data_IF_694459760756
#
_entry.id   IF_694459760756
#
_cell.length_a   1.000
_cell.length_b   1.000
_cell.length_c   1.000
_cell.angle_alpha   90.00
_cell.angle_beta   90.00
_cell.angle_gamma   90.00
#
_symmetry.space_group_name_H-M   'P 1'
#
loop_
_entity.id
_entity.type
_entity.pdbx_description
1 polymer ?
#
# COMPACT_ATOMS: atom_id res chain seq x y z
N UNK A 1 25.38 -28.51 -27.85
CA UNK A 1 24.58 -27.72 -26.60
C UNK A 1 24.77 -28.43 -25.38
N UNK A 2 25.69 -27.24 -25.26
CA UNK A 2 26.60 -27.72 -23.57
C UNK A 2 26.12 -27.60 -22.44
N UNK A 3 26.53 -28.61 -21.91
CA UNK A 3 26.04 -29.08 -20.40
C UNK A 3 25.45 -27.80 -19.69
N UNK A 4 26.51 -26.68 -19.00
CA UNK A 4 26.45 -26.09 -18.51
C UNK A 4 25.22 -25.13 -18.72
N UNK A 5 24.98 -24.56 -19.90
CA UNK A 5 23.33 -23.72 -20.43
C UNK A 5 22.04 -24.25 -19.38
N UNK A 6 21.91 -25.78 -20.05
CA UNK A 6 20.99 -26.64 -19.04
C UNK A 6 21.05 -26.09 -17.48
N UNK A 7 22.05 -26.71 -16.57
CA UNK A 7 22.33 -26.17 -15.57
C UNK A 7 21.81 -24.93 -15.00
N UNK A 8 22.11 -23.60 -15.84
CA UNK A 8 22.05 -22.04 -15.40
C UNK A 8 20.07 -22.10 -15.60
N UNK A 9 19.75 -22.69 -16.66
CA UNK A 9 18.66 -22.52 -16.61
C UNK A 9 17.71 -23.29 -15.76
N UNK A 10 18.05 -24.43 -15.45
CA UNK A 10 17.29 -24.73 -14.00
C UNK A 10 17.68 -24.28 -12.92
N UNK A 11 19.00 -23.49 -12.43
CA UNK A 11 18.68 -22.87 -10.87
C UNK A 11 18.24 -21.84 -11.07
N UNK A 12 18.22 -20.89 -12.48
CA UNK A 12 17.10 -19.68 -12.81
C UNK A 12 15.52 -20.07 -12.59
N UNK A 13 15.00 -21.10 -12.76
CA UNK A 13 14.06 -21.48 -13.48
C UNK A 13 13.03 -22.21 -11.33
N UNK A 14 14.26 -22.87 -10.78
CA UNK A 14 14.08 -22.85 -9.43
C UNK A 14 13.94 -21.49 -8.44
N UNK A 15 14.95 -20.84 -8.97
CA UNK A 15 15.01 -19.51 -8.27
C UNK A 15 13.77 -19.04 -7.98
N UNK A 16 13.42 -18.52 -9.10
CA UNK A 16 12.00 -17.76 -9.81
C UNK A 16 10.74 -19.23 -9.48
N UNK A 17 10.99 -20.04 -9.19
CA UNK A 17 9.20 -20.82 -8.59
C UNK A 17 9.45 -20.55 -7.70
N UNK A 18 10.60 -20.31 -6.46
CA UNK A 18 11.32 -20.54 -5.25
C UNK A 18 10.72 -19.06 -4.75
N UNK A 19 11.15 -17.60 -5.65
CA UNK A 19 10.87 -15.77 -5.33
C UNK A 19 8.80 -16.45 -5.26
N UNK A 20 8.42 -16.60 -6.31
CA UNK A 20 6.83 -17.03 -6.79
C UNK A 20 6.07 -17.40 -5.20
N UNK A 21 6.77 -18.85 -4.96
CA UNK A 21 6.31 -19.02 -3.69
C UNK A 21 6.24 -18.17 -2.52
N UNK A 22 7.28 -17.45 -2.54
CA UNK A 22 7.84 -16.21 -1.23
C UNK A 22 6.80 -15.85 -1.63
N UNK A 23 6.78 -15.36 -2.48
CA UNK A 23 5.80 -14.33 -2.85
C UNK A 23 3.78 -14.02 -2.52
N UNK A 24 3.79 -15.55 -2.54
CA UNK A 24 2.32 -15.82 -2.40
C UNK A 24 2.11 -16.24 -0.80
N UNK A 25 2.37 -16.56 -0.16
CA UNK A 25 2.61 -16.77 1.24
C UNK A 25 3.18 -15.44 2.26
N UNK A 26 2.47 -14.78 3.63
CA UNK A 26 2.61 -14.35 4.74
C UNK A 26 4.11 -14.36 5.29
N UNK A 27 4.73 -13.80 5.08
CA UNK A 27 5.95 -14.21 5.97
C UNK A 27 5.81 -14.38 7.37
N UNK A 28 4.71 -13.59 8.29
CA UNK A 28 5.06 -14.06 9.61
C UNK A 28 3.87 -15.01 10.03
N UNK A 29 3.16 -15.40 9.31
CA UNK A 29 2.21 -16.36 9.86
C UNK A 29 1.93 -17.55 8.58
N UNK A 30 2.99 -17.43 7.71
CA UNK A 30 2.75 -18.61 6.53
C UNK A 30 1.51 -18.97 5.92
N UNK A 31 0.50 -18.43 5.77
CA UNK A 31 -0.85 -18.17 5.27
C UNK A 31 -0.95 -17.41 3.68
N UNK A 32 -1.71 -18.20 2.79
CA UNK A 32 -1.85 -17.65 2.03
C UNK A 32 -2.35 -16.56 2.00
N UNK A 33 -1.42 -15.66 0.99
CA UNK A 33 -2.30 -14.15 0.71
C UNK A 33 -3.22 -14.00 -0.54
N UNK A 34 -4.41 -13.74 -0.11
CA UNK A 34 -5.58 -13.83 -1.47
C UNK A 34 -5.08 -13.31 -2.59
N UNK A 35 -5.47 -14.09 -3.92
CA UNK A 35 -4.81 -13.41 -5.22
C UNK A 35 -4.46 -11.57 -5.22
N UNK A 36 -5.83 -11.33 -5.39
CA UNK A 36 -5.90 -10.00 -5.16
C UNK A 36 -4.99 -8.81 -4.59
N UNK A 37 -4.59 -9.46 -3.48
CA UNK A 37 -3.79 -8.42 -2.56
C UNK A 37 -2.35 -9.26 -2.60
N UNK A 38 -1.94 -10.17 -3.19
CA UNK A 38 -0.62 -10.51 -3.42
C UNK A 38 -0.11 -8.69 -3.95
N UNK A 39 0.99 -8.85 -3.82
CA UNK A 39 1.96 -7.57 -4.16
C UNK A 39 2.14 -6.91 -5.40
N UNK A 40 2.54 -8.17 -6.37
CA UNK A 40 2.33 -8.11 -8.09
C UNK A 40 0.66 -7.68 -8.18
N UNK A 41 -0.56 -7.87 -7.27
CA UNK A 41 -1.68 -7.13 -8.02
C UNK A 41 -2.11 -5.42 -7.86
N UNK A 42 -1.11 -5.01 -6.73
CA UNK A 42 -1.02 -3.73 -6.20
C UNK A 42 -1.05 -2.85 -7.44
N UNK A 43 -0.30 -2.90 -8.10
CA UNK A 43 -0.03 -1.78 -9.69
C UNK A 43 -1.49 -2.39 -10.50
N UNK A 44 -1.55 -3.59 -10.90
CA UNK A 44 -2.88 -3.48 -11.92
C UNK A 44 -4.20 -3.46 -11.31
N UNK A 45 -4.37 -2.90 -9.92
CA UNK A 45 -5.90 -2.75 -9.16
C UNK A 45 -5.31 -1.35 -9.20
N UNK A 46 -4.36 -0.62 -9.02
CA UNK A 46 -4.85 1.23 -8.61
C UNK A 46 -3.89 1.82 -9.91
N UNK A 47 -3.48 1.29 -10.86
CA UNK A 47 -3.07 2.22 -11.83
C UNK A 47 -4.75 2.81 -12.50
N UNK A 48 -5.50 1.28 -12.97
CA UNK A 48 -6.82 2.29 -13.36
C UNK A 48 -7.45 3.06 -12.80
N UNK A 49 -7.60 3.12 -11.10
CA UNK A 49 -8.45 3.57 -10.47
C UNK A 49 -7.42 5.31 -10.51
N UNK A 50 -6.41 5.04 -9.87
CA UNK A 50 -5.42 6.73 -10.25
C UNK A 50 -5.63 7.28 -11.30
N UNK A 51 -5.48 6.35 -13.00
CA UNK A 51 -6.22 6.98 -14.10
C UNK A 51 -7.51 7.92 -14.23
N UNK A 52 -8.80 6.92 -13.48
CA UNK A 52 -9.37 7.09 -13.88
C UNK A 52 -10.09 8.87 -12.81
N UNK A 53 -9.05 8.85 -11.80
CA UNK A 53 -9.22 9.64 -10.97
C UNK A 53 -8.71 11.22 -11.53
N UNK A 54 -7.57 11.19 -12.44
CA UNK A 54 -6.89 12.25 -13.10
C UNK A 54 -7.59 12.79 -14.15
N UNK A 55 -9.18 11.80 -14.77
CA UNK A 55 -9.38 12.30 -15.38
C UNK A 55 -10.39 13.72 -15.57
N UNK A 56 -10.46 14.45 -16.38
CA UNK A 56 -11.28 15.51 -16.30
C UNK A 56 -12.94 15.54 -15.46
N UNK A 57 -13.34 16.17 -14.74
CA UNK A 57 -14.53 15.94 -13.19
C UNK A 57 -15.31 16.05 -14.61
N UNK A 58 -16.46 15.12 -15.02
CA UNK A 58 -17.63 14.99 -16.05
C UNK A 58 -19.03 15.08 -15.11
N UNK A 59 -18.91 14.28 -13.81
CA UNK A 59 -20.10 14.14 -13.12
C UNK A 59 -19.18 14.01 -11.51
N UNK A 60 -20.56 14.39 -10.52
CA UNK A 60 -19.82 13.65 -9.02
C UNK A 60 -19.45 12.47 -9.35
N UNK A 61 -20.32 11.34 -9.38
CA UNK A 61 -19.78 9.90 -9.91
C UNK A 61 -18.88 9.46 -10.39
N UNK A 62 -18.09 10.22 -11.33
CA UNK A 62 -16.89 10.28 -12.20
C UNK A 62 -15.37 10.84 -11.09
N UNK A 63 -16.03 11.30 -10.15
CA UNK A 63 -15.21 11.79 -9.05
C UNK A 63 -14.65 11.24 -8.04
N UNK A 64 -15.85 10.50 -7.66
CA UNK A 64 -16.16 9.98 -6.31
C UNK A 64 -15.60 8.43 -6.03
N UNK A 65 -16.29 8.04 -7.29
CA UNK A 65 -15.99 6.45 -7.71
C UNK A 65 -14.42 5.76 -7.54
N UNK A 66 -13.60 6.83 -8.58
CA UNK A 66 -12.15 6.19 -8.36
C UNK A 66 -11.28 6.42 -7.45
N UNK A 67 -11.79 7.57 -6.53
CA UNK A 67 -11.01 7.94 -5.25
C UNK A 67 -11.58 7.24 -4.45
N UNK A 68 -13.06 6.80 -3.90
CA UNK A 68 -13.15 5.79 -2.84
C UNK A 68 -12.82 4.14 -3.21
N UNK A 69 -12.87 3.80 -4.84
CA UNK A 69 -12.17 2.48 -4.64
C UNK A 69 -10.84 2.22 -4.81
N UNK A 70 -9.89 3.31 -4.96
CA UNK A 70 -8.78 3.98 -4.64
C UNK A 70 -7.94 3.30 -3.19
N UNK A 71 -9.00 4.18 -2.41
CA UNK A 71 -8.64 4.07 -0.85
C UNK A 71 -8.84 3.19 -0.25
N UNK A 72 -10.21 2.41 -0.83
CA UNK A 72 -10.70 1.38 -0.69
C UNK A 72 -9.85 0.41 -0.48
N UNK A 73 -8.93 -0.05 -1.98
CA UNK A 73 -8.41 -1.16 -2.18
C UNK A 73 -7.02 -0.49 -1.61
N UNK A 74 -6.06 0.37 -1.47
CA UNK A 74 -4.82 0.48 -0.74
C UNK A 74 -5.15 -0.10 0.49
N UNK A 75 -6.48 0.73 1.38
CA UNK A 75 -6.65 0.52 2.79
C UNK A 75 -6.62 -1.04 3.36
N UNK A 76 -7.80 -1.92 2.39
CA UNK A 76 -7.57 -3.41 2.35
C UNK A 76 -6.05 -4.25 2.28
N UNK A 77 -5.58 -3.58 1.20
CA UNK A 77 -4.19 -4.54 0.65
C UNK A 77 -3.42 -4.08 1.96
N UNK A 78 -2.81 -2.85 2.60
CA UNK A 78 -2.42 -2.36 3.67
C UNK A 78 -2.58 -2.98 4.89
N UNK A 79 -3.86 -3.45 4.96
CA UNK A 79 -4.29 -4.55 6.35
C UNK A 79 -3.96 -6.07 5.97
N UNK A 80 -4.03 -6.14 4.91
CA UNK A 80 -3.69 -7.36 4.87
C UNK A 80 -2.21 -7.53 4.53
N UNK A 81 -1.65 -7.10 4.23
CA UNK A 81 -0.16 -7.32 3.99
C UNK A 81 0.53 -6.67 5.21
N UNK A 82 -0.44 -6.04 6.00
CA UNK A 82 0.10 -5.54 7.22
C UNK A 82 1.11 -6.41 8.33
N UNK A 83 1.58 -6.61 9.54
CA UNK A 83 2.24 -7.36 9.95
C UNK A 83 1.01 -8.09 11.21
N UNK A 84 1.76 -10.00 10.82
CA UNK A 84 0.47 -10.29 11.27
C UNK A 84 1.47 -11.20 13.03
N UNK A 85 2.36 -10.02 13.47
CA UNK A 85 3.07 -10.44 14.86
C UNK A 85 1.72 -10.46 15.71
N UNK A 86 0.59 -9.55 15.73
CA UNK A 86 -0.39 -9.57 16.65
C UNK A 86 -1.64 -10.02 16.75
N UNK A 87 -2.43 -10.21 17.65
CA UNK A 87 -3.57 -11.17 17.37
C UNK A 87 -4.79 -9.90 17.26
N UNK A 88 -4.86 -9.78 15.69
CA UNK A 88 -5.53 -8.31 15.05
C UNK A 88 -7.41 -8.76 16.00
N UNK A 89 -7.89 -8.19 16.46
CA UNK A 89 -8.96 -7.88 16.48
C UNK A 89 -10.26 -7.59 15.09
N UNK A 90 -10.95 -8.41 14.82
CA UNK A 90 -11.43 -7.94 13.27
C UNK A 90 -12.21 -6.97 13.44
N UNK A 91 -12.94 -6.56 14.62
CA UNK A 91 -13.46 -5.39 14.61
C UNK A 91 -12.53 -4.11 14.67
N UNK A 92 -11.79 -4.19 15.57
CA UNK A 92 -10.70 -3.01 15.42
C UNK A 92 -10.35 -2.95 13.60
N UNK A 93 -10.06 -3.72 13.31
CA UNK A 93 -9.59 -3.63 11.73
C UNK A 93 -10.18 -2.98 10.77
N UNK A 94 -11.76 -3.37 11.35
CA UNK A 94 -12.66 -2.68 10.32
C UNK A 94 -12.98 -1.39 10.02
N UNK A 95 -12.83 -1.13 12.02
CA UNK A 95 -12.96 0.77 12.32
C UNK A 95 -12.03 1.11 12.28
N UNK A 96 -11.17 0.86 11.81
CA UNK A 96 -9.68 1.84 11.60
C UNK A 96 -9.72 1.78 9.61
N UNK A 97 -10.07 0.30 9.04
CA UNK A 97 -10.04 0.49 7.77
C UNK A 97 -10.88 1.56 7.11
N UNK A 98 -12.44 1.67 7.66
CA UNK A 98 -13.35 2.65 7.14
C UNK A 98 -12.88 3.83 8.03
N UNK A 99 -12.25 4.27 8.63
CA UNK A 99 -11.84 5.62 9.63
C UNK A 99 -11.24 6.15 8.15
N UNK A 100 -10.03 5.19 7.98
CA UNK A 100 -8.95 5.02 7.24
C UNK A 100 -9.84 5.79 5.39
N UNK A 101 -9.92 4.87 5.27
CA UNK A 101 -11.33 4.86 3.91
C UNK A 101 -12.01 6.57 3.67
N UNK A 102 -12.86 6.62 4.77
CA UNK A 102 -13.86 7.95 4.83
C UNK A 102 -12.73 9.15 4.73
N UNK A 103 -11.87 9.33 5.71
CA UNK A 103 -10.85 10.48 5.74
C UNK A 103 -10.17 10.36 4.53
N UNK A 104 -9.45 9.36 3.89
CA UNK A 104 -8.50 9.67 2.94
C UNK A 104 -9.48 10.05 1.81
N UNK A 105 -10.27 9.43 1.74
CA UNK A 105 -11.55 9.79 0.62
C UNK A 105 -12.01 11.47 0.88
N UNK A 106 -12.65 11.78 1.80
CA UNK A 106 -12.58 13.25 2.09
C UNK A 106 -11.82 14.25 1.56
N UNK A 107 -10.44 13.72 2.12
CA UNK A 107 -9.46 14.79 1.73
C UNK A 107 -8.88 14.96 0.17
N UNK A 108 -9.33 13.40 -0.36
CA UNK A 108 -8.79 13.29 -1.58
C UNK A 108 -9.93 13.88 -2.47
N UNK A 109 -11.52 14.14 -2.28
CA UNK A 109 -12.31 14.57 -2.90
C UNK A 109 -12.17 16.23 -2.57
N UNK A 110 -11.63 16.71 -1.88
CA UNK A 110 -11.97 18.12 -0.71
C UNK A 110 -10.69 19.36 -1.94
N UNK A 111 -9.50 19.19 -2.79
CA UNK A 111 -9.09 19.89 -3.26
C UNK A 111 -9.91 19.81 -5.06
N UNK A 112 -10.65 18.82 -5.37
CA UNK A 112 -10.72 18.35 -6.82
C UNK A 112 -12.24 19.22 -6.75
N UNK A 113 -12.90 19.36 -5.44
CA UNK A 113 -14.12 20.15 -5.35
C UNK A 113 -14.06 21.82 -5.01
N UNK A 114 -13.05 21.88 -5.21
CA UNK A 114 -12.40 23.39 -4.69
C UNK A 114 -11.93 24.15 -6.12
N UNK A 115 -11.27 22.94 -6.42
CA UNK A 115 -10.49 23.46 -8.20
C UNK A 115 -12.25 23.58 -9.16
N UNK A 116 -13.08 22.75 -9.33
CA UNK A 116 -14.40 22.63 -9.59
C UNK A 116 -14.99 23.93 -9.05
N UNK A 117 -15.02 24.61 -7.95
CA UNK A 117 -15.89 25.43 -7.39
C UNK A 117 -15.37 26.93 -7.70
N UNK A 118 -14.38 27.34 -7.74
CA UNK A 118 -13.47 28.40 -7.87
C UNK A 118 -12.91 28.47 -9.56
N UNK A 119 -13.19 27.50 -10.39
CA UNK A 119 -12.77 27.54 -11.46
C UNK A 119 -11.62 27.55 -12.02
N UNK A 120 -10.53 26.96 -11.29
CA UNK A 120 -8.96 26.84 -11.14
C UNK A 120 -8.13 25.95 -12.42
N UNK A 121 -8.17 27.16 -13.39
CA UNK A 121 -7.84 26.07 -14.96
C UNK A 121 -6.11 26.47 -15.39
N UNK A 122 -5.37 26.51 -14.20
CA UNK A 122 -4.27 26.71 -14.71
C UNK A 122 -3.27 25.32 -14.96
N UNK A 123 -2.89 24.94 -15.39
CA UNK A 123 -2.06 23.53 -15.90
C UNK A 123 -1.50 22.80 -14.87
N UNK A 124 -0.80 24.04 -13.84
CA UNK A 124 -0.40 23.70 -12.01
C UNK A 124 -1.82 23.49 -11.18
N UNK A 125 -3.39 23.81 -11.47
CA UNK A 125 -3.83 23.46 -10.46
C UNK A 125 -4.35 22.03 -11.30
N UNK A 126 -4.44 21.93 -12.40
CA UNK A 126 -4.80 20.93 -12.89
C UNK A 126 -3.95 19.40 -12.75
N UNK A 127 -2.86 19.64 -13.01
CA UNK A 127 -1.88 18.45 -13.29
C UNK A 127 -1.02 18.08 -11.78
N UNK A 128 -0.48 19.49 -11.35
CA UNK A 128 0.53 19.13 -10.42
C UNK A 128 0.21 18.81 -9.72
N UNK A 129 -0.84 20.16 -8.76
CA UNK A 129 -1.60 20.29 -7.28
C UNK A 129 -1.91 18.42 -7.09
N UNK A 130 -3.07 17.87 -8.28
CA UNK A 130 -3.86 16.77 -7.93
C UNK A 130 -2.83 15.86 -7.56
N UNK A 131 -1.50 15.57 -8.03
CA UNK A 131 -0.70 14.21 -7.93
C UNK A 131 -0.15 14.43 -7.06
N UNK A 132 0.74 15.75 -6.20
CA UNK A 132 1.04 15.83 -5.09
C UNK A 132 -0.08 15.55 -4.24
N UNK A 133 -0.99 16.28 -3.85
CA UNK A 133 -2.30 15.46 -2.68
C UNK A 133 -2.44 14.39 -3.01
N UNK A 134 -2.50 13.72 -3.86
CA UNK A 134 -2.33 12.08 -4.18
C UNK A 134 -1.38 11.07 -3.48
N UNK A 135 -0.07 11.89 -3.88
CA UNK A 135 0.88 11.14 -3.61
C UNK A 135 0.87 11.01 -1.83
N UNK A 136 0.82 12.32 -1.06
CA UNK A 136 0.93 12.68 0.45
C UNK A 136 -0.07 11.87 0.88
N UNK A 137 -1.55 11.91 0.65
CA UNK A 137 -2.56 11.08 1.08
C UNK A 137 -2.59 9.90 0.68
N UNK A 138 -2.03 9.09 -0.34
CA UNK A 138 -1.45 7.52 -0.18
C UNK A 138 -0.45 7.29 0.75
N UNK A 139 0.56 8.13 1.35
CA UNK A 139 1.54 7.63 1.95
C UNK A 139 0.93 7.49 3.14
N UNK A 140 -0.10 9.01 3.81
CA UNK A 140 -0.93 9.19 4.84
C UNK A 140 -1.31 7.42 5.51
N UNK A 141 -2.31 7.20 4.03
CA UNK A 141 -3.42 6.04 4.19
C UNK A 141 -2.45 5.03 4.85
N UNK A 142 -1.37 4.39 3.89
CA UNK A 142 -0.11 3.57 4.04
C UNK A 142 -0.10 3.58 6.17
N UNK A 143 0.12 4.49 6.47
CA UNK A 143 0.41 4.75 7.55
C UNK A 143 -0.49 4.40 8.36
N UNK A 144 -1.69 5.03 8.34
CA UNK A 144 -2.76 5.10 8.89
C UNK A 144 -3.68 3.54 9.07
N UNK A 145 -3.59 3.10 8.19
CA UNK A 145 -3.43 1.25 7.75
C UNK A 145 -2.90 0.90 8.58
N UNK A 146 -1.79 0.97 8.94
CA UNK A 146 -0.70 0.41 9.79
C UNK A 146 -0.46 0.90 10.93
N UNK A 147 -1.54 1.23 11.69
CA UNK A 147 -1.24 2.57 12.85
C UNK A 147 -1.06 1.89 13.97
N UNK A 148 -2.06 0.18 13.78
CA UNK A 148 -1.81 -0.97 14.92
C UNK A 148 -0.28 -1.22 15.24
N UNK A 149 0.14 -1.31 14.33
CA UNK A 149 1.93 -2.08 14.36
C UNK A 149 2.44 -1.15 15.51
N UNK A 150 2.98 -0.53 15.81
CA UNK A 150 3.89 0.67 16.39
C UNK A 150 2.64 1.15 17.69
N UNK A 151 1.34 0.88 17.91
CA UNK A 151 0.46 0.93 18.96
C UNK A 151 0.74 -0.28 19.81
N UNK A 152 0.69 -1.24 19.35
CA UNK A 152 0.91 -2.87 19.79
C UNK A 152 2.28 -3.24 20.17
N UNK A 153 3.17 -2.91 19.25
CA UNK A 153 4.43 -3.23 19.09
C UNK A 153 4.89 -4.88 18.49
N UNK A 154 5.98 -5.17 18.08
CA UNK A 154 6.31 -5.71 16.84
C UNK A 154 6.90 -6.72 17.73
N UNK A 155 6.53 -8.19 17.59
CA UNK A 155 7.30 -9.18 18.29
C UNK A 155 8.60 -9.03 17.83
N UNK A 156 9.45 -9.37 19.08
CA UNK A 156 11.39 -9.35 18.84
C UNK A 156 11.54 -10.85 18.99
N UNK A 157 11.75 -11.86 17.71
CA UNK A 157 12.56 -12.96 17.73
C UNK A 157 14.02 -13.19 18.19
N UNK A 158 14.49 -13.90 19.01
CA UNK A 158 15.94 -14.15 18.78
C UNK A 158 16.22 -14.91 17.65
N UNK A 159 17.58 -15.51 17.43
CA UNK A 159 18.44 -15.74 16.52
C UNK A 159 18.15 -17.50 16.17
N UNK A 160 17.16 -17.84 17.01
CA UNK A 160 16.91 -19.57 17.14
C UNK A 160 15.32 -19.25 16.75
N UNK A 161 14.73 -18.38 16.47
CA UNK A 161 12.98 -18.32 16.05
C UNK A 161 12.15 -18.35 17.50
N UNK A 162 12.63 -17.83 18.45
CA UNK A 162 11.72 -18.20 19.89
C UNK A 162 11.56 -16.82 20.44
N UNK A 163 10.49 -16.74 20.32
CA UNK A 163 9.58 -15.04 20.71
C UNK A 163 10.13 -14.71 21.97
N UNK A 164 10.70 -13.38 21.65
CA UNK A 164 11.41 -12.88 23.35
C UNK A 164 10.50 -11.91 24.33
N UNK A 165 9.49 -11.64 23.03
CA UNK A 165 8.40 -10.34 23.74
C UNK A 165 8.31 -9.22 22.81
N UNK A 166 7.52 -8.41 23.02
CA UNK A 166 6.74 -6.93 22.00
C UNK A 166 7.49 -5.39 22.40
N UNK A 167 8.16 -5.54 21.43
CA UNK A 167 9.20 -4.16 21.51
C UNK A 167 7.71 -3.16 21.05
N UNK A 168 7.12 -1.88 21.21
CA UNK A 168 7.12 -0.79 20.89
C UNK A 168 8.20 0.30 20.12
N UNK A 169 9.50 0.01 20.57
CA UNK A 169 10.71 1.24 19.97
C UNK A 169 11.12 0.23 18.53
N UNK A 170 10.72 -0.61 18.41
CA UNK A 170 10.66 -1.63 17.07
C UNK A 170 9.54 -1.18 16.33
N UNK A 171 8.75 -1.72 16.34
CA UNK A 171 7.33 -0.78 15.55
C UNK A 171 7.64 0.65 15.08
N UNK A 172 7.88 1.40 15.78
CA UNK A 172 8.36 2.79 15.78
C UNK A 172 9.59 3.09 14.61
N UNK A 173 10.49 2.27 14.75
CA UNK A 173 11.61 2.06 13.88
C UNK A 173 11.26 1.61 12.38
N UNK A 174 10.39 0.65 12.41
CA UNK A 174 9.99 0.41 11.05
C UNK A 174 9.16 1.32 10.55
N UNK A 175 7.96 2.04 10.96
CA UNK A 175 7.20 3.20 10.99
C UNK A 175 7.97 4.49 10.13
N UNK A 176 9.20 4.32 10.84
CA UNK A 176 10.18 6.31 10.23
C UNK A 176 10.46 5.22 8.91
N UNK A 177 11.43 3.67 8.93
CA UNK A 177 11.47 3.91 7.62
C UNK A 177 10.72 3.48 6.01
N UNK A 178 9.74 3.16 6.89
CA UNK A 178 8.54 3.33 5.41
C UNK A 178 8.16 4.64 5.11
N UNK A 179 8.14 5.24 6.15
CA UNK A 179 7.82 6.42 5.48
C UNK A 179 9.20 7.58 4.50
N UNK A 180 10.48 6.93 5.07
CA UNK A 180 11.14 6.96 3.55
C UNK A 180 11.37 6.20 2.43
N UNK A 181 11.19 4.94 2.79
CA UNK A 181 10.44 4.39 1.34
C UNK A 181 9.98 4.78 0.47
N UNK A 182 8.98 5.56 1.06
CA UNK A 182 7.53 6.06 0.33
C UNK A 182 7.93 7.42 -0.38
N UNK A 183 9.39 8.11 -0.06
CA UNK A 183 9.58 9.00 -1.05
C UNK A 183 10.49 8.78 -1.36
N UNK A 184 11.32 7.47 -1.58
CA UNK A 184 12.18 6.79 -2.43
C UNK A 184 11.38 6.35 -3.20
N UNK A 185 10.33 5.71 -3.23
CA UNK A 185 9.27 5.44 -4.21
C UNK A 185 8.94 6.31 -5.43
N UNK A 186 8.55 7.98 -4.88
CA UNK A 186 8.05 8.62 -5.72
C UNK A 186 9.60 9.04 -6.40
N UNK A 187 10.92 9.10 -5.73
CA UNK A 187 11.73 8.98 -6.69
C UNK A 187 12.07 8.20 -7.78
N UNK A 188 12.04 6.84 -7.45
CA UNK A 188 12.20 6.08 -8.21
C UNK A 188 11.37 6.14 -9.88
N UNK A 189 10.07 6.65 -9.64
CA UNK A 189 9.10 6.88 -10.66
C UNK A 189 9.62 8.06 -11.58
N UNK A 190 11.20 8.60 -11.35
CA UNK A 190 11.10 9.69 -12.44
C UNK A 190 12.30 9.65 -13.21
N UNK A 191 12.92 8.41 -12.98
CA UNK A 191 14.59 7.96 -14.10
C UNK A 191 13.85 6.60 -14.77
#
# INVERSE_FOLDING_TARGET
MEPNVRFWITECQVQEAWKRSLSTVHPDNSKLIPGPFRPAALLPFTAPMVFLSMLPVKSLKSMILPQVSFYTYSTVFNIVNGNASYDRRPHESILLGAGVIASSTFFGLFPRLLQVRFSLNSILSRNVIPVIILAQLSGMNVVASRSLEPLRGIEVMDKEGSVIGYSRKAGTKVGGRTTWSCKLLAFWAKN
#
